data_IF_827319259743
#
_entry.id   IF_827319259743
#
_cell.length_a   1.000
_cell.length_b   1.000
_cell.length_c   1.000
_cell.angle_alpha   90.00
_cell.angle_beta   90.00
_cell.angle_gamma   90.00
#
_symmetry.space_group_name_H-M   'P 1'
#
loop_
_entity.id
_entity.type
_entity.pdbx_description
1 polymer ?
#
# COMPACT_ATOMS: atom_id res chain seq x y z
N UNK A 1 39.05 33.60 10.82
CA UNK A 1 38.90 31.75 11.22
C UNK A 1 37.83 31.59 11.53
N UNK A 2 36.84 31.08 10.50
CA UNK A 2 35.36 30.38 10.59
C UNK A 2 35.58 29.04 10.92
N UNK A 3 35.20 29.06 12.33
CA UNK A 3 34.97 27.51 13.02
C UNK A 3 33.46 26.86 12.72
N UNK A 4 33.79 26.19 11.72
CA UNK A 4 32.52 25.56 11.72
C UNK A 4 32.53 24.51 11.91
N UNK A 5 31.22 24.35 13.19
CA UNK A 5 30.95 22.93 13.64
C UNK A 5 31.01 21.82 13.03
N UNK A 6 32.00 21.06 13.10
CA UNK A 6 31.90 19.71 12.75
C UNK A 6 30.55 18.45 12.50
N UNK A 7 30.11 18.74 13.94
CA UNK A 7 28.75 18.13 14.22
C UNK A 7 27.70 18.74 12.92
N UNK A 8 27.58 19.84 12.64
CA UNK A 8 26.86 20.62 11.31
C UNK A 8 26.71 20.24 10.40
N UNK A 9 28.12 19.64 9.91
CA UNK A 9 28.21 19.34 7.97
C UNK A 9 27.84 17.77 8.23
N UNK A 10 28.43 17.15 9.50
CA UNK A 10 28.05 15.65 9.05
C UNK A 10 26.38 15.21 9.06
N UNK A 11 25.34 16.16 9.85
CA UNK A 11 23.93 16.07 10.06
C UNK A 11 23.63 16.47 8.70
N UNK A 12 24.29 17.25 7.49
CA UNK A 12 23.26 17.44 6.08
C UNK A 12 24.19 16.08 5.29
N UNK A 13 25.13 15.75 5.48
CA UNK A 13 25.31 14.87 4.61
C UNK A 13 24.88 13.33 5.25
N UNK A 14 24.53 13.32 6.25
CA UNK A 14 23.40 12.17 6.42
C UNK A 14 21.67 12.42 5.85
N UNK A 15 21.66 13.60 5.87
CA UNK A 15 20.34 13.59 5.65
C UNK A 15 19.96 13.59 4.50
N UNK A 16 20.73 13.98 3.68
CA UNK A 16 20.39 14.10 1.92
C UNK A 16 20.87 12.67 2.03
N UNK A 17 21.49 11.83 2.37
CA UNK A 17 21.73 10.20 2.03
C UNK A 17 20.41 9.21 2.46
N UNK A 18 19.67 10.10 3.19
CA UNK A 18 18.72 9.55 3.69
C UNK A 18 17.34 10.13 3.23
N UNK A 19 17.36 10.74 2.32
CA UNK A 19 16.41 11.39 1.48
C UNK A 19 16.59 10.90 -0.25
N UNK A 20 17.50 10.61 -0.51
CA UNK A 20 17.93 9.80 -1.13
C UNK A 20 17.48 8.30 -1.27
N UNK A 21 17.82 8.23 -0.46
CA UNK A 21 17.18 6.48 -0.34
C UNK A 21 15.73 6.17 -0.36
N UNK A 22 15.06 7.22 0.59
CA UNK A 22 13.77 7.65 0.80
C UNK A 22 13.04 7.65 -0.75
N UNK A 23 13.62 8.09 -2.16
CA UNK A 23 13.50 8.63 -3.15
C UNK A 23 13.77 7.64 -3.75
N UNK A 24 14.82 6.76 -3.55
CA UNK A 24 14.84 5.24 -4.23
C UNK A 24 13.72 4.21 -3.99
N UNK A 25 13.67 4.21 -2.57
CA UNK A 25 12.83 2.90 -1.94
C UNK A 25 11.11 3.26 -2.46
N UNK A 26 10.56 4.70 -2.71
CA UNK A 26 9.72 5.25 -3.39
C UNK A 26 9.55 4.81 -4.84
N UNK A 27 10.41 5.86 -5.33
CA UNK A 27 10.70 5.35 -6.82
C UNK A 27 10.56 3.57 -7.36
N UNK A 28 11.42 2.81 -6.69
CA UNK A 28 11.25 1.23 -6.97
C UNK A 28 9.80 0.83 -6.70
N UNK A 29 8.90 0.97 -5.53
CA UNK A 29 7.61 0.88 -5.26
C UNK A 29 6.57 1.47 -6.40
N UNK A 30 7.08 2.76 -6.90
CA UNK A 30 5.71 3.14 -8.33
C UNK A 30 6.00 2.21 -9.51
N UNK A 31 7.60 2.35 -9.87
CA UNK A 31 7.72 1.29 -10.70
C UNK A 31 7.14 -0.30 -10.80
N UNK A 32 7.13 -0.91 -9.37
CA UNK A 32 6.52 -2.20 -9.18
C UNK A 32 5.30 -1.98 -8.93
N UNK A 33 3.90 -1.04 -8.93
CA UNK A 33 2.58 -0.48 -8.91
C UNK A 33 2.03 -0.63 -10.31
N UNK A 34 3.41 -0.29 -11.19
CA UNK A 34 3.06 0.45 -12.63
C UNK A 34 3.40 -1.09 -13.33
N UNK A 35 4.06 -2.06 -13.24
CA UNK A 35 3.62 -3.42 -13.35
C UNK A 35 2.51 -4.13 -13.02
N UNK A 36 2.04 -3.61 -11.24
CA UNK A 36 1.09 -4.47 -10.98
C UNK A 36 -0.54 -3.91 -11.81
N UNK A 37 -0.06 -2.85 -11.90
CA UNK A 37 -1.26 -1.98 -12.69
C UNK A 37 -1.64 -2.98 -14.62
N UNK A 38 -0.12 -2.84 -15.48
CA UNK A 38 -0.35 -3.32 -16.51
C UNK A 38 -0.63 -4.71 -16.60
N UNK A 39 -0.28 -5.49 -15.67
CA UNK A 39 -0.55 -6.85 -15.77
C UNK A 39 -2.03 -6.90 -15.22
N UNK A 40 -2.70 -6.37 -14.23
CA UNK A 40 -4.17 -5.98 -14.41
C UNK A 40 -5.03 -5.59 -15.56
N UNK A 41 -4.36 -4.74 -16.34
CA UNK A 41 -5.19 -4.25 -17.66
C UNK A 41 -5.14 -4.74 -19.13
N UNK A 42 -3.66 -5.33 -19.06
CA UNK A 42 -3.66 -6.05 -20.17
C UNK A 42 -3.52 -7.53 -20.35
N UNK A 43 -3.10 -8.29 -18.97
CA UNK A 43 -3.32 -9.34 -19.33
C UNK A 43 -4.68 -10.54 -19.43
N UNK A 44 -4.47 -10.83 -20.88
CA UNK A 44 -5.61 -11.69 -21.56
C UNK A 44 -6.29 -12.65 -20.38
N UNK A 45 -5.53 -13.30 -19.47
CA UNK A 45 -6.08 -14.65 -18.88
C UNK A 45 -6.75 -14.24 -17.85
N UNK A 46 -5.76 -13.08 -16.79
CA UNK A 46 -6.44 -11.91 -15.91
C UNK A 46 -8.15 -11.37 -16.62
N UNK A 47 -8.20 -11.19 -17.87
CA UNK A 47 -9.49 -10.74 -18.35
C UNK A 47 -10.57 -11.54 -18.28
N UNK A 48 -10.43 -12.72 -18.79
CA UNK A 48 -10.82 -13.91 -19.23
C UNK A 48 -11.16 -14.24 -17.76
N UNK A 49 -10.14 -14.78 -16.89
CA UNK A 49 -10.63 -14.92 -15.66
C UNK A 49 -11.93 -14.02 -14.51
N UNK A 50 -11.59 -12.87 -15.03
CA UNK A 50 -12.50 -11.55 -14.40
C UNK A 50 -13.95 -11.90 -14.91
N UNK A 51 -13.96 -11.93 -16.39
CA UNK A 51 -15.33 -12.78 -16.92
C UNK A 51 -15.73 -13.78 -16.52
N UNK A 52 -14.94 -15.10 -16.17
CA UNK A 52 -15.72 -15.79 -15.25
C UNK A 52 -16.08 -15.65 -13.92
N UNK A 53 -15.10 -14.91 -13.30
CA UNK A 53 -15.73 -14.62 -12.09
C UNK A 53 -17.61 -13.51 -12.11
N UNK A 54 -17.54 -13.05 -13.08
CA UNK A 54 -18.87 -12.01 -13.71
C UNK A 54 -19.89 -12.96 -14.11
N UNK A 55 -19.33 -13.85 -14.77
CA UNK A 55 -20.39 -14.93 -15.29
C UNK A 55 -20.98 -15.95 -14.26
N UNK A 56 -20.33 -15.77 -13.04
CA UNK A 56 -20.74 -17.04 -11.97
C UNK A 56 -19.87 -18.12 -12.19
N UNK A 57 -18.96 -18.07 -13.12
CA UNK A 57 -18.28 -19.77 -13.78
C UNK A 57 -17.22 -20.35 -12.91
N UNK A 58 -16.50 -18.43 -12.18
CA UNK A 58 -15.65 -19.08 -11.15
C UNK A 58 -16.03 -18.01 -9.80
N UNK A 59 -16.10 -19.12 -8.87
CA UNK A 59 -16.89 -18.08 -7.49
C UNK A 59 -14.80 -17.83 -6.98
N UNK A 60 -14.97 -16.39 -6.60
CA UNK A 60 -14.00 -15.25 -6.23
C UNK A 60 -13.99 -16.02 -4.45
N UNK A 61 -12.91 -15.63 -3.78
CA UNK A 61 -12.84 -16.29 -2.49
C UNK A 61 -13.39 -14.37 -1.91
N UNK A 62 -13.18 -13.62 -2.36
CA UNK A 62 -13.68 -12.10 -1.63
C UNK A 62 -15.02 -11.90 -1.69
N UNK A 63 -15.91 -12.68 -2.57
CA UNK A 63 -17.22 -12.79 -2.83
C UNK A 63 -18.24 -12.84 -1.56
N UNK A 64 -17.45 -13.77 -0.27
CA UNK A 64 -18.03 -14.12 1.01
C UNK A 64 -17.20 -13.35 2.28
N UNK A 65 -15.93 -12.57 1.94
CA UNK A 65 -15.25 -12.00 2.73
C UNK A 65 -15.26 -10.35 2.55
N UNK A 66 -15.95 -9.67 3.46
CA UNK A 66 -15.80 -8.53 3.79
C UNK A 66 -14.31 -8.34 4.66
N UNK A 67 -13.32 -8.88 4.12
CA UNK A 67 -11.67 -8.44 4.22
C UNK A 67 -11.56 -7.03 3.78
N UNK A 68 -10.75 -5.83 4.68
CA UNK A 68 -10.38 -4.72 3.76
C UNK A 68 -9.79 -4.78 2.64
N UNK A 69 -9.89 -4.26 1.82
CA UNK A 69 -9.46 -3.40 0.32
C UNK A 69 -8.16 -2.67 0.54
N UNK A 70 -7.20 -3.31 0.70
CA UNK A 70 -5.89 -2.30 0.86
C UNK A 70 -5.47 -1.93 -0.74
N UNK A 71 -5.17 -0.97 -1.00
CA UNK A 71 -4.89 -0.24 -2.10
C UNK A 71 -3.19 -0.24 -2.16
N UNK A 72 -3.03 -0.56 -2.97
CA UNK A 72 -1.30 -0.73 -2.83
C UNK A 72 -0.49 -0.28 -3.93
N UNK A 73 -1.50 0.65 -4.62
CA UNK A 73 -1.35 1.68 -5.71
C UNK A 73 -0.54 3.34 -5.33
N UNK A 74 0.86 3.49 -6.16
CA UNK A 74 1.13 5.06 -5.40
C UNK A 74 0.96 6.22 -5.64
N UNK A 75 -0.04 5.93 -6.85
CA UNK A 75 -0.48 7.32 -7.20
C UNK A 75 -2.01 7.18 -7.89
N UNK A 76 -2.82 8.32 -7.82
CA UNK A 76 -4.02 7.89 -8.13
C UNK A 76 -4.23 7.93 -9.98
N UNK A 77 -3.22 7.95 -10.32
CA UNK A 77 -3.58 8.05 -12.10
C UNK A 77 -3.48 6.39 -12.52
N UNK A 78 -2.48 5.54 -11.30
CA UNK A 78 -3.05 3.89 -11.16
C UNK A 78 -4.04 3.83 -10.57
N UNK A 79 -4.85 4.31 -9.79
CA UNK A 79 -5.73 3.78 -9.25
C UNK A 79 -7.15 3.57 -10.62
N UNK A 80 -6.87 5.14 -10.87
CA UNK A 80 -7.88 5.41 -11.96
C UNK A 80 -7.87 4.48 -12.73
N UNK A 81 -6.62 4.39 -13.27
CA UNK A 81 -6.63 3.47 -14.32
C UNK A 81 -7.10 1.83 -14.54
N UNK A 82 -6.62 1.20 -13.02
CA UNK A 82 -7.42 0.15 -12.99
C UNK A 82 -8.79 0.50 -12.19
N UNK A 83 -9.25 0.83 -11.72
CA UNK A 83 -10.78 1.17 -11.48
C UNK A 83 -11.44 1.53 -12.37
N UNK A 84 -11.29 2.47 -14.00
CA UNK A 84 -11.63 2.33 -14.98
C UNK A 84 -11.98 0.98 -15.78
N UNK A 85 -10.40 0.24 -15.94
CA UNK A 85 -10.16 -1.16 -16.24
C UNK A 85 -11.45 -1.92 -15.86
N UNK A 86 -11.13 -2.07 -14.80
CA UNK A 86 -12.66 -2.92 -14.00
C UNK A 86 -13.91 -2.83 -14.23
N UNK A 87 -14.22 -1.54 -14.00
CA UNK A 87 -15.58 -1.35 -14.48
C UNK A 87 -16.05 -1.45 -15.79
N UNK A 88 -14.87 -1.17 -17.10
CA UNK A 88 -15.39 -1.18 -18.10
C UNK A 88 -15.60 -3.17 -18.69
N UNK A 89 -14.81 -3.78 -17.90
CA UNK A 89 -15.02 -5.37 -17.57
C UNK A 89 -16.36 -5.69 -17.31
N UNK A 90 -16.77 -5.18 -15.84
CA UNK A 90 -17.72 -5.52 -15.58
C UNK A 90 -18.89 -5.28 -16.35
N UNK A 91 -18.85 -3.92 -17.15
CA UNK A 91 -20.09 -3.30 -17.92
C UNK A 91 -20.14 -4.37 -19.10
N UNK A 92 -19.06 -4.54 -19.81
CA UNK A 92 -18.94 -5.05 -21.22
C UNK A 92 -19.01 -6.71 -20.99
N UNK A 93 -18.85 -7.39 -19.83
CA UNK A 93 -19.61 -8.84 -19.31
C UNK A 93 -21.27 -8.94 -19.26
N UNK A 94 -21.89 -9.30 -20.34
CA UNK A 94 -23.03 -10.03 -20.59
C UNK A 94 -23.42 -11.04 -19.13
N UNK A 95 -23.91 -10.95 -18.33
CA UNK A 95 -24.50 -11.34 -17.13
C UNK A 95 -26.30 -11.66 -16.68
N UNK A 96 -27.01 -12.79 -15.95
CA UNK A 96 -27.99 -12.62 -15.84
C UNK A 96 -28.26 -12.01 -14.09
N UNK A 97 -27.00 -11.85 -13.50
CA UNK A 97 -26.59 -12.13 -12.61
C UNK A 97 -26.19 -10.88 -11.92
N UNK A 98 -26.50 -9.97 -12.49
CA UNK A 98 -25.76 -8.21 -12.21
C UNK A 98 -25.94 -7.67 -10.86
N UNK A 99 -24.83 -7.49 -10.06
CA UNK A 99 -24.78 -7.42 -9.01
C UNK A 99 -25.61 -6.18 -8.75
N UNK A 100 -26.27 -6.24 -7.43
CA UNK A 100 -27.43 -4.97 -6.92
C UNK A 100 -26.51 -4.18 -6.65
N UNK A 101 -25.63 -3.57 -6.50
CA UNK A 101 -23.97 -3.14 -6.34
C UNK A 101 -23.20 -3.03 -7.15
N UNK A 102 -23.01 -2.47 -8.17
CA UNK A 102 -21.77 -2.43 -9.15
C UNK A 102 -20.13 -1.83 -8.80
N UNK A 103 -20.61 -1.17 -7.67
CA UNK A 103 -19.17 -0.52 -6.99
C UNK A 103 -19.10 -0.94 -5.97
N UNK A 104 -19.75 -1.51 -5.20
CA UNK A 104 -19.53 -2.80 -4.22
C UNK A 104 -18.64 -3.95 -4.83
N UNK A 105 -19.23 -4.63 -5.86
CA UNK A 105 -18.77 -5.89 -6.42
C UNK A 105 -17.16 -5.49 -7.28
N UNK A 106 -16.85 -4.15 -7.31
CA UNK A 106 -15.69 -3.67 -8.45
C UNK A 106 -14.78 -3.76 -7.13
N UNK A 107 -15.14 -2.97 -5.71
CA UNK A 107 -13.97 -2.30 -5.00
C UNK A 107 -13.62 -4.22 -4.07
N UNK A 108 -14.92 -4.87 -3.64
CA UNK A 108 -14.98 -5.74 -2.54
C UNK A 108 -14.44 -6.88 -3.53
N UNK A 109 -14.69 -7.41 -4.59
CA UNK A 109 -14.51 -8.77 -5.41
C UNK A 109 -13.31 -8.46 -6.37
N UNK A 110 -13.62 -7.89 -7.29
CA UNK A 110 -12.89 -7.44 -8.67
C UNK A 110 -11.52 -7.15 -8.35
N UNK A 111 -11.45 -6.15 -7.72
CA UNK A 111 -10.50 -5.15 -7.32
C UNK A 111 -9.59 -6.33 -6.76
N UNK A 112 -10.17 -6.44 -5.29
CA UNK A 112 -8.83 -7.66 -4.51
C UNK A 112 -8.46 -8.88 -5.04
N UNK A 113 -9.23 -9.31 -6.33
CA UNK A 113 -9.07 -10.68 -6.43
C UNK A 113 -7.89 -10.51 -8.20
N UNK A 114 -8.45 -9.02 -8.81
CA UNK A 114 -7.08 -8.90 -9.85
C UNK A 114 -5.72 -8.46 -8.81
N UNK A 115 -5.96 -7.40 -7.85
CA UNK A 115 -4.17 -7.51 -7.03
C UNK A 115 -3.46 -8.18 -6.69
N UNK A 116 -4.42 -9.58 -6.63
CA UNK A 116 -4.00 -10.84 -5.72
C UNK A 116 -2.92 -11.39 -6.98
N UNK A 117 -3.64 -11.98 -7.90
CA UNK A 117 -3.56 -11.86 -9.07
C UNK A 117 -2.16 -11.53 -9.73
N UNK A 118 -1.75 -10.26 -9.80
CA UNK A 118 -0.94 -9.98 -10.43
C UNK A 118 0.20 -9.80 -9.21
N UNK A 119 0.05 -9.07 -8.18
CA UNK A 119 0.90 -9.98 -7.22
C UNK A 119 1.64 -11.18 -7.27
N UNK A 120 0.55 -12.16 -7.24
CA UNK A 120 1.27 -13.43 -7.85
C UNK A 120 2.36 -13.35 -9.06
N UNK A 121 1.88 -12.82 -10.26
CA UNK A 121 2.29 -13.23 -11.28
C UNK A 121 3.75 -12.09 -11.40
N UNK A 122 3.90 -10.62 -10.60
CA UNK A 122 4.84 -9.34 -10.66
C UNK A 122 6.01 -10.01 -9.71
N UNK A 123 5.26 -10.90 -8.40
CA UNK A 123 6.40 -11.29 -7.90
C UNK A 123 6.99 -12.78 -7.56
N UNK A 124 6.40 -13.36 -8.95
CA UNK A 124 6.57 -14.82 -9.13
C UNK A 124 6.17 -16.05 -7.94
N UNK A 125 5.00 -15.74 -7.38
CA UNK A 125 4.81 -16.29 -5.89
C UNK A 125 3.46 -16.49 -5.98
N UNK A 126 3.10 -17.97 -5.06
CA UNK A 126 2.21 -18.43 -5.12
C UNK A 126 1.21 -17.78 -4.54
N UNK A 127 -0.77 -17.50 -5.06
CA UNK A 127 -1.52 -16.83 -5.31
C UNK A 127 -1.97 -16.42 -3.49
N UNK A 128 -1.60 -17.71 -2.45
CA UNK A 128 -1.58 -17.66 -1.30
C UNK A 128 -0.46 -16.81 -0.63
N UNK A 129 0.79 -16.57 -1.04
CA UNK A 129 1.79 -15.73 -0.77
C UNK A 129 1.45 -14.47 -0.89
N UNK A 130 0.81 -14.12 -2.20
CA UNK A 130 0.45 -13.04 -2.91
C UNK A 130 -0.95 -12.49 -2.12
N UNK A 131 -1.65 -13.23 -1.59
CA UNK A 131 -2.84 -12.90 -0.52
C UNK A 131 -2.21 -12.46 0.31
N UNK A 132 -1.24 -13.34 1.54
CA UNK A 132 -0.77 -12.45 2.96
C UNK A 132 0.06 -11.27 2.48
N UNK A 133 0.54 -11.12 1.49
CA UNK A 133 1.54 -9.67 1.34
C UNK A 133 0.42 -8.91 0.73
N UNK A 134 -0.57 -8.89 0.09
CA UNK A 134 -2.05 -8.03 -0.13
C UNK A 134 -2.20 -7.83 1.55
N UNK A 135 -2.79 -8.62 2.20
CA UNK A 135 -3.45 -8.44 3.35
C UNK A 135 -2.54 -7.44 4.96
N UNK A 136 -1.34 -7.83 4.41
CA UNK A 136 0.01 -6.90 5.01
C UNK A 136 0.31 -5.22 4.38
N UNK A 137 0.13 -4.97 3.36
CA UNK A 137 -0.23 -4.12 2.81
C UNK A 137 1.15 -3.51 2.21
N UNK A 138 1.18 -2.42 1.75
CA UNK A 138 2.70 -1.69 1.68
C UNK A 138 3.34 -1.50 2.52
N UNK A 139 4.69 -2.27 2.81
CA UNK A 139 5.62 -2.09 3.57
C UNK A 139 6.78 -0.96 2.75
N UNK A 140 6.70 0.21 3.63
CA UNK A 140 7.86 1.34 3.35
C UNK A 140 9.26 0.94 4.14
N UNK A 141 10.49 1.65 3.38
CA UNK A 141 11.38 2.15 3.69
C UNK A 141 11.83 2.81 5.44
N UNK A 142 12.63 1.93 5.91
CA UNK A 142 12.64 2.83 7.35
C UNK A 142 13.02 4.63 6.81
N UNK A 143 14.09 5.11 5.71
CA UNK A 143 14.46 6.11 5.29
C UNK A 143 12.91 6.98 4.75
N UNK A 144 11.83 6.28 3.73
CA UNK A 144 10.78 6.67 3.48
C UNK A 144 10.05 7.51 4.75
N UNK A 145 9.75 6.30 5.87
CA UNK A 145 9.31 6.46 7.34
C UNK A 145 9.67 7.64 7.96
N UNK A 146 11.40 7.77 7.98
CA UNK A 146 12.07 9.03 8.89
C UNK A 146 12.18 10.14 8.34
N UNK A 147 12.22 10.04 6.67
CA UNK A 147 11.63 11.30 5.89
C UNK A 147 10.59 11.89 6.03
N UNK A 148 9.71 11.18 5.82
CA UNK A 148 7.91 11.24 5.74
C UNK A 148 7.73 12.32 7.76
N UNK A 149 8.38 11.39 8.67
CA UNK A 149 8.05 11.87 10.07
C UNK A 149 8.79 13.23 10.20
N UNK A 150 9.97 13.72 9.50
CA UNK A 150 10.12 14.98 9.69
C UNK A 150 10.02 15.78 8.46
N UNK A 151 8.93 15.93 7.70
CA UNK A 151 8.51 16.51 6.78
C UNK A 151 6.96 16.92 7.54
N UNK A 152 6.31 15.87 8.48
CA UNK A 152 5.06 16.27 9.15
C UNK A 152 5.85 16.88 10.10
N UNK A 153 6.79 16.96 11.21
CA UNK A 153 7.09 17.74 12.07
C UNK A 153 7.44 19.09 12.06
N UNK A 154 7.53 19.51 10.56
CA UNK A 154 7.68 20.64 10.21
C UNK A 154 6.36 21.25 9.96
N UNK A 155 5.35 20.63 9.89
CA UNK A 155 3.64 21.10 9.13
C UNK A 155 3.04 21.23 10.13
N UNK A 156 3.54 20.16 11.15
CA UNK A 156 2.22 20.71 12.14
C UNK A 156 2.48 21.54 13.17
N UNK A 157 1.49 21.90 13.67
CA UNK A 157 1.69 23.53 14.59
C UNK A 157 2.14 22.48 16.20
N UNK A 158 2.82 23.59 16.55
CA UNK A 158 3.27 23.75 18.28
C UNK A 158 2.85 23.40 19.45
N UNK A 159 1.27 23.21 19.43
CA UNK A 159 0.17 22.83 20.31
C UNK A 159 -0.12 21.54 19.62
N UNK A 160 0.08 21.19 18.49
CA UNK A 160 0.12 19.24 18.53
C UNK A 160 1.09 18.73 18.19
N UNK A 161 2.15 19.15 18.35
CA UNK A 161 3.39 19.02 18.24
C UNK A 161 3.70 18.59 19.66
N UNK A 162 3.37 19.49 21.02
CA UNK A 162 3.86 19.06 22.11
C UNK A 162 2.67 17.97 22.65
N UNK A 163 1.40 17.79 22.23
CA UNK A 163 0.43 16.54 22.42
C UNK A 163 1.06 15.68 21.64
N UNK A 164 1.85 15.22 20.80
CA UNK A 164 2.30 14.18 20.35
C UNK A 164 3.40 14.12 20.97
N UNK A 165 4.39 14.65 21.34
CA UNK A 165 5.34 14.31 22.42
C UNK A 165 4.97 13.87 23.74
N UNK A 166 4.08 14.31 24.06
CA UNK A 166 3.47 13.98 25.28
C UNK A 166 2.94 12.57 25.18
N UNK A 167 2.17 12.37 24.07
CA UNK A 167 1.46 11.10 23.81
C UNK A 167 2.85 10.03 23.55
N UNK A 168 3.40 10.07 22.57
CA UNK A 168 5.07 9.14 22.73
C UNK A 168 6.07 9.27 24.22
N UNK A 169 6.07 9.73 24.65
CA UNK A 169 6.66 10.21 26.24
C UNK A 169 5.60 8.49 27.08
N UNK A 170 4.63 9.35 27.21
CA UNK A 170 3.64 8.49 27.86
C UNK A 170 3.79 6.87 27.65
N UNK A 171 3.54 6.80 25.83
CA UNK A 171 3.70 5.69 25.41
C UNK A 171 5.06 4.89 25.60
N UNK A 172 6.17 5.18 25.33
CA UNK A 172 7.51 4.54 25.60
C UNK A 172 7.65 4.04 27.33
N UNK A 173 6.85 4.83 27.95
CA UNK A 173 6.80 4.35 29.46
C UNK A 173 6.00 3.17 29.52
N UNK A 174 5.00 3.44 28.89
CA UNK A 174 4.09 2.11 29.03
C UNK A 174 5.02 0.95 28.34
N UNK A 175 5.77 1.14 27.44
CA UNK A 175 6.05 -0.55 26.70
C UNK A 175 7.54 -0.94 27.80
N UNK A 176 8.13 0.27 28.68
CA UNK A 176 9.36 0.07 29.70
C UNK A 176 8.36 -0.77 30.63
N UNK A 177 7.40 -0.37 30.93
CA UNK A 177 6.74 -0.73 32.07
C UNK A 177 6.42 -2.78 31.52
N UNK A 178 6.01 -2.74 30.41
CA UNK A 178 5.81 -3.91 29.89
C UNK A 178 6.77 -4.85 30.01
N UNK A 179 7.89 -4.14 29.14
CA UNK A 179 9.35 -5.10 29.10
C UNK A 179 9.67 -5.48 30.49
N UNK A 180 9.22 -4.56 31.55
CA UNK A 180 9.66 -5.13 32.58
C UNK A 180 9.12 -5.92 33.74
N UNK A 181 7.74 -5.99 33.08
CA UNK A 181 6.76 -6.85 33.71
C UNK A 181 7.02 -8.70 33.19
N UNK A 182 7.50 -8.31 32.07
CA UNK A 182 7.50 -9.55 31.10
C UNK A 182 8.79 -10.44 31.54
N UNK A 183 10.01 -9.74 32.52
CA UNK A 183 11.08 -9.45 33.39
C UNK A 183 11.24 -10.50 35.01
N UNK A 184 9.61 -10.16 34.93
CA UNK A 184 9.32 -10.62 36.70
C UNK A 184 9.14 -12.38 36.05
#
# INVERSE_FOLDING_TARGET
MQSLCLICRDTKGQWWSTVERAQQAQQKRREACCLLTSVITEDQGMLQHLKNIITGNTVSPWAKKQDRVILLFEDDEQVDKVMHFLSEVLERTETDKKSADPVAFVMDVLLPEATVHALGAVHSISLDKAKEMYMRGTEFDSSEITQLGEQLQSHISSKARQKLDSFLSNYKKALECEEFLRRL
#
